data_IF_749770341803
#
_entry.id   IF_749770341803
#
_cell.length_a   1.000
_cell.length_b   1.000
_cell.length_c   1.000
_cell.angle_alpha   90.00
_cell.angle_beta   90.00
_cell.angle_gamma   90.00
#
_symmetry.space_group_name_H-M   'P 1'
#
loop_
_entity.id
_entity.type
_entity.pdbx_description
1 polymer ?
#
# COMPACT_ATOMS: atom_id res chain seq x y z
N UNK A 1 -4.38 -23.29 2.53
CA UNK A 1 -5.10 -23.62 3.55
C UNK A 1 -4.51 -23.82 4.38
N UNK A 2 -3.98 -25.51 5.03
CA UNK A 2 -3.78 -25.76 6.47
C UNK A 2 -2.35 -24.93 6.85
N UNK A 3 -1.67 -24.59 5.68
CA UNK A 3 -0.55 -23.85 6.23
C UNK A 3 -0.36 -22.56 6.65
N UNK A 4 -1.21 -21.73 6.01
CA UNK A 4 -2.18 -20.57 6.53
C UNK A 4 -2.38 -20.85 8.01
N UNK A 5 -3.24 -21.44 8.14
CA UNK A 5 -4.16 -21.51 9.32
C UNK A 5 -2.97 -21.90 10.60
N UNK A 6 -1.83 -22.69 10.62
CA UNK A 6 -0.72 -23.20 11.24
C UNK A 6 0.03 -21.56 11.66
N UNK A 7 0.03 -20.88 10.81
CA UNK A 7 1.08 -19.77 10.73
C UNK A 7 0.22 -18.98 11.95
N UNK A 8 -0.99 -18.78 11.41
CA UNK A 8 -2.32 -17.48 12.57
C UNK A 8 -2.48 -18.27 13.81
N UNK A 9 -2.47 -19.55 13.46
CA UNK A 9 -2.54 -20.47 15.12
C UNK A 9 -1.17 -20.05 15.50
N UNK A 10 0.15 -20.24 15.18
CA UNK A 10 1.18 -19.86 15.56
C UNK A 10 1.53 -18.21 16.30
N UNK A 11 1.18 -17.51 15.65
CA UNK A 11 1.17 -15.98 15.46
C UNK A 11 0.02 -15.88 17.27
N UNK A 12 -0.88 -16.17 16.93
CA UNK A 12 -1.96 -16.01 18.38
C UNK A 12 -1.14 -16.85 19.73
N UNK A 13 -0.99 -18.37 19.66
CA UNK A 13 0.13 -18.93 20.35
C UNK A 13 0.93 -17.53 20.73
N UNK A 14 2.11 -17.26 20.48
CA UNK A 14 2.98 -16.54 20.72
C UNK A 14 2.43 -15.47 21.33
N UNK A 15 1.44 -14.87 20.69
CA UNK A 15 0.81 -13.50 21.50
C UNK A 15 0.49 -13.81 22.71
N UNK A 16 -0.15 -15.25 23.14
CA UNK A 16 -0.49 -15.49 24.49
C UNK A 16 0.23 -15.76 25.45
N UNK A 17 1.31 -16.41 25.00
CA UNK A 17 2.50 -17.47 25.66
C UNK A 17 3.33 -15.69 26.01
N UNK A 18 3.12 -15.26 25.57
CA UNK A 18 3.82 -13.35 25.63
C UNK A 18 3.16 -12.66 26.75
N UNK A 19 1.66 -12.17 26.79
CA UNK A 19 0.81 -12.06 27.51
C UNK A 19 0.62 -12.85 29.17
N UNK A 20 1.69 -13.66 29.49
CA UNK A 20 1.35 -14.46 30.54
C UNK A 20 2.48 -13.50 31.72
N UNK A 21 3.44 -12.98 31.22
CA UNK A 21 4.97 -12.58 31.31
C UNK A 21 4.59 -11.24 31.33
N UNK A 22 3.98 -9.97 30.93
CA UNK A 22 4.31 -8.91 31.20
C UNK A 22 3.21 -7.55 30.60
N UNK A 23 2.33 -8.27 32.68
CA UNK A 23 1.48 -7.17 33.32
C UNK A 23 2.24 -5.62 33.87
N UNK A 24 3.97 -5.96 33.60
CA UNK A 24 4.78 -5.25 34.38
C UNK A 24 5.04 -3.89 33.52
N UNK A 25 5.36 -4.46 32.44
CA UNK A 25 6.05 -3.28 30.88
C UNK A 25 5.16 -2.73 30.10
N UNK A 26 3.83 -1.92 30.55
CA UNK A 26 3.45 -1.07 29.16
C UNK A 26 3.52 -0.08 30.46
N UNK A 27 4.03 0.44 31.20
CA UNK A 27 4.15 2.03 31.88
C UNK A 27 5.49 2.49 31.49
N UNK A 28 6.23 2.11 30.74
CA UNK A 28 7.91 2.46 29.95
C UNK A 28 8.01 2.63 28.71
N UNK A 29 7.22 2.41 27.83
CA UNK A 29 7.71 2.28 26.72
C UNK A 29 7.42 3.76 25.75
N UNK A 30 6.37 4.63 26.35
CA UNK A 30 6.53 5.86 25.90
C UNK A 30 7.57 7.18 25.80
N UNK A 31 8.28 6.43 26.94
CA UNK A 31 9.42 7.31 26.87
C UNK A 31 11.11 6.90 26.21
N UNK A 32 11.05 5.67 25.20
CA UNK A 32 11.91 5.06 24.70
C UNK A 32 11.87 5.57 23.34
N UNK A 33 10.84 5.96 22.82
CA UNK A 33 11.21 6.23 20.78
C UNK A 33 12.10 7.48 20.88
N UNK A 34 12.76 7.32 19.80
CA UNK A 34 13.44 9.02 19.55
C UNK A 34 12.22 9.91 19.08
N UNK A 35 12.37 10.64 18.77
CA UNK A 35 12.07 11.51 17.93
C UNK A 35 11.40 11.27 16.66
N UNK A 36 10.43 11.16 15.88
CA UNK A 36 10.05 11.03 14.76
C UNK A 36 11.13 11.88 13.79
N UNK A 37 11.68 11.46 12.78
CA UNK A 37 13.08 12.17 11.66
C UNK A 37 11.62 12.81 11.18
N UNK A 38 11.84 14.27 10.74
CA UNK A 38 11.38 15.20 9.82
C UNK A 38 11.32 14.07 8.34
N UNK A 39 10.35 14.37 7.31
CA UNK A 39 10.02 13.86 6.48
C UNK A 39 11.52 14.07 5.28
N UNK A 40 11.77 12.83 4.81
CA UNK A 40 13.15 12.34 4.56
C UNK A 40 13.55 12.90 3.01
N UNK A 41 12.25 13.02 2.70
CA UNK A 41 11.59 12.91 1.00
C UNK A 41 10.34 14.01 0.44
N UNK A 42 10.27 14.85 1.40
CA UNK A 42 9.69 16.01 0.83
C UNK A 42 8.97 16.98 1.92
N UNK A 43 7.88 17.30 1.69
CA UNK A 43 7.39 18.56 2.38
C UNK A 43 6.17 17.92 3.13
N UNK A 44 6.20 17.76 4.71
CA UNK A 44 5.06 17.16 5.53
C UNK A 44 3.89 18.76 4.88
N UNK A 45 2.57 18.09 4.53
CA UNK A 45 1.50 19.16 4.51
C UNK A 45 -0.08 18.13 5.40
N UNK A 46 -0.54 19.05 5.41
CA UNK A 46 -1.68 18.47 6.40
C UNK A 46 -2.96 19.01 5.76
N UNK A 47 -4.38 18.62 4.81
CA UNK A 47 -4.94 19.38 4.38
C UNK A 47 -6.16 20.24 6.00
N UNK A 48 -6.45 21.15 4.96
CA UNK A 48 -7.32 22.52 6.17
C UNK A 48 -8.39 22.55 6.32
N UNK A 49 -9.06 22.25 5.12
CA UNK A 49 -10.71 22.46 4.93
C UNK A 49 -11.61 21.81 5.19
N UNK A 50 -10.94 20.62 5.56
CA UNK A 50 -12.25 19.20 5.52
C UNK A 50 -12.50 19.46 7.50
N UNK A 51 -12.83 18.77 7.62
CA UNK A 51 -13.41 17.70 9.08
C UNK A 51 -12.30 16.91 9.97
N UNK A 52 -11.35 16.55 9.07
CA UNK A 52 -10.34 15.64 9.43
C UNK A 52 -9.55 16.12 8.57
N UNK A 53 -7.98 15.94 8.88
CA UNK A 53 -6.91 16.35 8.27
C UNK A 53 -6.26 14.87 8.03
N UNK A 54 -5.92 15.38 6.95
CA UNK A 54 -5.56 14.32 6.01
C UNK A 54 -3.55 14.74 6.01
N UNK A 55 -2.85 14.02 5.90
CA UNK A 55 -1.63 14.30 6.16
C UNK A 55 -1.08 13.73 4.77
N UNK A 56 -0.08 14.16 3.98
CA UNK A 56 0.73 13.69 3.01
C UNK A 56 2.27 14.46 2.79
N UNK A 57 3.40 13.79 2.30
CA UNK A 57 4.09 14.38 1.28
C UNK A 57 4.35 14.90 0.34
N UNK A 58 4.31 16.05 -0.20
CA UNK A 58 4.54 16.37 -1.31
C UNK A 58 6.25 16.52 -1.96
N UNK A 59 6.57 15.80 -2.89
CA UNK A 59 7.52 16.10 -3.82
C UNK A 59 7.43 16.12 -5.21
N UNK A 60 8.60 16.33 -5.82
CA UNK A 60 8.36 16.80 -7.18
C UNK A 60 7.92 17.38 -8.00
N UNK A 61 8.03 17.73 -9.07
CA UNK A 61 7.39 18.24 -9.95
C UNK A 61 6.93 17.95 -11.53
N UNK A 62 5.80 18.42 -11.44
CA UNK A 62 5.18 17.46 -12.97
C UNK A 62 4.14 17.60 -12.43
N UNK A 63 3.01 16.28 -13.96
CA UNK A 63 1.88 15.98 -13.67
C UNK A 63 1.55 15.56 -12.21
N UNK A 64 0.22 15.67 -11.73
CA UNK A 64 0.21 14.99 -10.20
C UNK A 64 -0.06 13.97 -10.24
N UNK A 65 0.92 13.22 -9.42
CA UNK A 65 0.18 11.67 -8.78
C UNK A 65 0.34 11.39 -7.81
N UNK A 66 -0.82 10.80 -7.07
CA UNK A 66 -1.39 10.53 -5.79
C UNK A 66 -1.26 8.94 -4.95
N UNK A 67 0.13 8.71 -4.52
CA UNK A 67 0.35 7.15 -3.95
C UNK A 67 -0.32 6.94 -2.83
N UNK A 68 -1.17 5.80 -2.73
CA UNK A 68 -2.32 5.09 -1.75
C UNK A 68 -1.73 3.92 -1.07
N UNK A 69 -1.35 4.64 0.27
CA UNK A 69 -0.76 3.19 0.82
C UNK A 69 -1.73 1.95 1.29
N UNK A 70 -1.00 0.78 1.56
CA UNK A 70 -1.95 -0.37 1.90
C UNK A 70 -2.58 0.22 3.45
N UNK A 71 -3.23 -1.34 3.32
CA UNK A 71 -3.90 -1.54 4.83
C UNK A 71 -2.60 -1.32 6.21
N UNK A 72 -3.33 -0.06 6.93
CA UNK A 72 -1.98 0.15 7.72
C UNK A 72 -0.85 0.85 7.65
N UNK A 73 -0.38 0.92 6.35
CA UNK A 73 0.35 1.57 5.80
C UNK A 73 0.61 3.04 5.82
N UNK A 74 2.04 3.62 5.84
CA UNK A 74 1.49 4.83 5.59
C UNK A 74 2.23 4.96 4.30
N UNK A 75 2.75 6.41 3.85
CA UNK A 75 3.40 7.27 3.04
C UNK A 75 4.50 6.64 2.60
N UNK A 76 5.41 6.21 4.10
CA UNK A 76 6.56 5.58 3.91
C UNK A 76 6.87 4.26 3.21
N UNK A 77 5.92 3.26 3.51
CA UNK A 77 5.61 2.35 2.33
C UNK A 77 6.55 2.79 0.64
N UNK A 78 6.60 4.08 0.12
CA UNK A 78 6.71 4.50 -0.72
C UNK A 78 8.24 5.09 -1.03
N UNK A 79 9.07 4.97 0.36
CA UNK A 79 9.93 5.71 0.49
C UNK A 79 11.04 5.39 -0.70
N UNK A 80 11.42 3.88 -1.31
CA UNK A 80 12.07 3.96 -1.59
C UNK A 80 11.58 4.13 -3.29
N UNK A 81 9.98 4.45 -3.62
CA UNK A 81 9.97 5.08 -4.81
C UNK A 81 9.84 6.23 -5.10
N UNK A 82 10.03 7.15 -4.24
CA UNK A 82 9.70 8.65 -4.17
C UNK A 82 11.04 9.30 -4.93
N UNK A 83 12.34 8.91 -4.81
CA UNK A 83 13.37 9.60 -5.40
C UNK A 83 13.10 8.98 -6.72
N UNK A 84 12.72 7.58 -7.63
CA UNK A 84 12.37 7.34 -8.75
C UNK A 84 11.25 8.00 -9.72
N UNK A 85 10.13 8.24 -8.68
CA UNK A 85 9.35 9.02 -9.13
C UNK A 85 9.43 10.30 -9.27
N UNK A 86 9.49 11.14 -8.62
CA UNK A 86 10.11 12.49 -8.00
C UNK A 86 10.58 13.57 -9.26
N UNK A 87 11.18 12.99 -10.11
CA UNK A 87 11.90 13.61 -11.40
C UNK A 87 10.81 13.70 -12.41
N UNK A 88 9.87 12.90 -12.12
CA UNK A 88 8.40 12.74 -13.26
C UNK A 88 7.11 12.97 -13.01
N UNK A 89 6.97 13.40 -11.89
CA UNK A 89 5.37 13.78 -11.15
C UNK A 89 5.72 14.80 -10.10
N UNK A 90 4.66 15.71 -9.95
CA UNK A 90 4.20 16.45 -8.61
C UNK A 90 3.88 14.96 -7.91
N UNK A 91 4.25 14.31 -6.76
CA UNK A 91 3.77 13.31 -5.81
C UNK A 91 3.41 13.78 -4.88
N UNK A 92 2.24 13.10 -4.07
CA UNK A 92 1.56 13.58 -3.11
C UNK A 92 1.18 12.09 -2.38
N UNK A 93 2.15 11.91 -1.38
CA UNK A 93 2.05 10.75 -0.97
C UNK A 93 1.89 10.78 0.49
N UNK A 94 0.47 9.87 0.46
CA UNK A 94 -0.53 10.40 2.17
C UNK A 94 -0.47 9.40 2.77
N UNK A 95 -1.11 9.52 3.95
CA UNK A 95 -1.54 8.81 4.95
C UNK A 95 -2.69 8.67 4.73
N UNK A 96 -3.53 7.23 4.94
CA UNK A 96 -5.19 7.12 5.13
C UNK A 96 -5.73 7.19 5.99
N UNK A 97 -6.62 8.02 6.08
CA UNK A 97 -7.33 8.14 7.59
C UNK A 97 -7.41 6.76 8.32
N UNK A 98 -6.70 7.12 9.43
CA UNK A 98 -6.76 6.20 10.41
C UNK A 98 -5.33 5.20 10.30
N UNK A 99 -4.40 5.87 9.60
CA UNK A 99 -2.76 5.45 9.39
C UNK A 99 -1.94 6.32 9.71
N UNK A 100 -0.46 6.44 10.07
CA UNK A 100 0.44 7.76 9.80
C UNK A 100 -0.08 8.48 10.93
N UNK A 101 0.26 10.16 10.24
CA UNK A 101 0.18 10.93 10.94
C UNK A 101 -1.62 11.74 10.53
N UNK A 102 -2.15 11.01 9.76
CA UNK A 102 -3.52 11.49 9.55
C UNK A 102 -4.52 11.23 10.70
N UNK A 103 -5.24 12.47 10.55
CA UNK A 103 -6.66 12.42 11.94
C UNK A 103 -7.16 10.32 11.91
N UNK A 104 -7.80 10.00 12.96
CA UNK A 104 -8.30 8.85 13.13
C UNK A 104 -9.62 9.46 13.65
N UNK A 105 -10.89 9.36 12.53
CA UNK A 105 -12.23 9.75 12.78
C UNK A 105 -12.74 9.07 13.23
N UNK A 106 -13.62 8.94 14.53
CA UNK A 106 -14.46 7.86 15.63
C UNK A 106 -15.64 7.54 14.61
N UNK A 107 -16.76 7.57 15.15
CA UNK A 107 -17.63 6.98 14.59
C UNK A 107 -18.54 7.65 13.63
N UNK A 108 -18.34 8.12 13.48
CA UNK A 108 -18.71 9.35 11.99
C UNK A 108 -18.15 8.69 10.43
N UNK A 109 -17.08 7.78 10.95
CA UNK A 109 -15.97 7.42 9.82
C UNK A 109 -15.99 5.81 9.93
N UNK A 110 -16.90 4.95 8.59
CA UNK A 110 -16.78 3.56 8.63
C UNK A 110 -15.05 3.07 8.22
N UNK A 111 -14.10 3.91 7.69
CA UNK A 111 -12.87 3.53 6.98
C UNK A 111 -13.20 2.58 5.76
N UNK A 112 -14.08 2.42 5.27
CA UNK A 112 -14.57 1.75 4.00
C UNK A 112 -13.79 2.40 2.89
N UNK A 113 -13.09 1.11 1.79
CA UNK A 113 -13.03 1.66 0.39
C UNK A 113 -13.82 2.81 0.07
N UNK A 114 -14.94 3.01 -0.02
CA UNK A 114 -15.89 4.54 -0.30
C UNK A 114 -15.26 5.67 0.15
N UNK A 115 -15.30 5.90 1.71
CA UNK A 115 -15.36 6.95 2.44
C UNK A 115 -13.15 6.78 2.21
N UNK A 116 -12.57 6.36 2.32
CA UNK A 116 -11.25 6.89 1.98
C UNK A 116 -10.83 7.53 0.30
N UNK A 117 -12.31 6.74 -0.26
CA UNK A 117 -11.55 7.61 -1.77
C UNK A 117 -12.48 8.54 -1.26
N UNK A 118 -13.22 8.80 -1.20
CA UNK A 118 -14.46 10.65 -0.81
C UNK A 118 -13.10 11.12 0.42
N UNK A 119 -12.33 10.46 0.71
CA UNK A 119 -11.58 11.95 1.32
C UNK A 119 -10.12 12.04 0.41
N UNK A 120 -9.89 11.37 -0.52
CA UNK A 120 -8.60 11.58 -1.54
C UNK A 120 -9.46 12.59 -2.22
N UNK A 121 -10.43 12.22 -2.85
CA UNK A 121 -11.28 13.36 -3.91
C UNK A 121 -11.26 14.84 -3.42
N UNK A 122 -11.91 14.79 -2.24
CA UNK A 122 -11.73 16.22 -1.21
C UNK A 122 -10.45 16.75 -1.17
N UNK A 123 -9.16 16.28 -1.05
CA UNK A 123 -7.57 16.56 -0.91
C UNK A 123 -7.83 17.10 -2.36
N UNK A 124 -8.01 15.89 -3.33
CA UNK A 124 -7.57 16.94 -4.74
C UNK A 124 -8.43 18.23 -4.88
N UNK A 125 -9.44 18.57 -4.40
CA UNK A 125 -10.36 19.62 -4.63
C UNK A 125 -9.64 20.54 -3.65
N UNK A 126 -9.17 20.60 -2.38
CA UNK A 126 -8.49 21.50 -1.73
C UNK A 126 -7.18 21.58 -2.20
N UNK A 127 -6.27 20.63 -2.91
CA UNK A 127 -5.43 20.76 -3.84
C UNK A 127 -5.15 21.65 -5.09
N UNK A 128 -6.79 21.66 -5.82
CA UNK A 128 -7.05 22.05 -6.69
C UNK A 128 -6.78 21.22 -8.47
N UNK A 129 -6.27 20.10 -7.72
CA UNK A 129 -6.09 19.02 -8.79
C UNK A 129 -7.16 18.64 -9.80
N UNK A 130 -7.38 18.91 -10.78
CA UNK A 130 -8.73 18.44 -11.38
C UNK A 130 -8.37 16.95 -11.90
N UNK A 131 -7.12 16.52 -12.23
CA UNK A 131 -7.26 14.84 -12.40
C UNK A 131 -5.57 14.78 -12.29
N UNK A 132 -5.38 13.55 -12.00
CA UNK A 132 -4.17 13.06 -11.50
C UNK A 132 -4.60 11.44 -12.22
N UNK A 133 -2.98 10.84 -11.77
CA UNK A 133 -2.62 9.65 -12.07
C UNK A 133 -2.71 9.09 -10.29
N UNK A 134 -3.37 7.63 -10.03
CA UNK A 134 -3.72 7.00 -8.98
C UNK A 134 -2.55 6.03 -8.77
N UNK A 135 -1.95 5.74 -8.06
CA UNK A 135 -0.79 5.06 -7.11
C UNK A 135 -0.96 3.98 -6.36
N UNK A 136 -1.85 3.16 -6.25
CA UNK A 136 -2.47 2.23 -4.76
C UNK A 136 -1.53 0.86 -5.15
N UNK A 137 -0.97 0.76 -3.70
CA UNK A 137 -0.93 -0.86 -3.02
C UNK A 137 -1.99 -1.56 -2.03
N UNK A 138 -2.49 -3.03 -2.56
CA UNK A 138 -3.19 -3.28 -1.85
C UNK A 138 -4.58 -2.70 -1.56
N UNK A 139 -4.24 -2.46 -0.20
CA UNK A 139 -5.87 -1.59 -0.01
C UNK A 139 -6.23 -0.39 -0.50
N UNK A 140 -5.26 0.45 -0.72
CA UNK A 140 -4.84 1.97 -1.61
C UNK A 140 -4.73 1.42 -3.11
N UNK A 141 -4.58 0.55 -3.73
CA UNK A 141 -5.04 -0.14 -4.98
C UNK A 141 -6.64 -0.80 -5.15
N UNK A 142 -7.18 -1.32 -4.06
CA UNK A 142 -8.69 -1.00 -4.49
C UNK A 142 -9.19 0.62 -4.39
N UNK A 143 -9.14 1.63 -3.35
CA UNK A 143 -9.29 3.15 -2.76
C UNK A 143 -8.81 3.58 -5.19
N UNK A 144 -7.66 3.56 -5.24
CA UNK A 144 -7.90 3.81 -6.33
C UNK A 144 -8.67 3.62 -7.65
N UNK A 145 -8.55 2.34 -7.71
CA UNK A 145 -10.11 1.49 -8.68
C UNK A 145 -11.49 1.83 -8.30
N UNK A 146 -11.77 2.43 -7.21
CA UNK A 146 -13.44 2.70 -7.13
C UNK A 146 -12.96 4.39 -6.94
N UNK A 147 -11.73 4.90 -6.89
CA UNK A 147 -11.89 6.44 -7.30
C UNK A 147 -12.03 6.78 -9.06
N UNK A 148 -11.57 5.90 -9.56
CA UNK A 148 -12.03 5.73 -11.32
C UNK A 148 -13.10 5.48 -11.71
N UNK A 149 -13.67 4.10 -11.31
CA UNK A 149 -14.96 3.83 -10.89
C UNK A 149 -16.03 5.42 -10.94
N UNK A 150 -16.08 5.40 -9.56
CA UNK A 150 -17.40 6.54 -8.97
C UNK A 150 -16.50 8.15 -9.95
N UNK A 151 -15.44 8.60 -10.18
CA UNK A 151 -14.98 9.99 -10.30
C UNK A 151 -14.38 9.76 -11.51
N UNK A 152 -14.58 9.03 -12.90
CA UNK A 152 -14.12 9.13 -14.13
C UNK A 152 -13.35 10.22 -14.15
N UNK A 153 -13.72 10.97 -14.43
CA UNK A 153 -12.83 12.60 -15.10
C UNK A 153 -11.62 13.07 -13.72
N UNK A 154 -11.55 12.70 -12.57
CA UNK A 154 -10.18 12.79 -11.72
C UNK A 154 -9.46 11.82 -12.05
N UNK A 155 -9.29 11.09 -13.23
CA UNK A 155 -8.53 9.88 -12.74
C UNK A 155 -7.82 10.22 -14.30
N UNK A 156 -6.94 9.97 -14.75
CA UNK A 156 -5.91 9.73 -15.84
C UNK A 156 -5.48 8.66 -16.14
N UNK A 157 -4.81 8.04 -15.22
CA UNK A 157 -4.67 7.00 -14.99
C UNK A 157 -4.66 5.72 -14.05
N UNK A 158 -4.72 4.32 -13.44
CA UNK A 158 -4.39 3.94 -12.41
C UNK A 158 -3.38 3.28 -12.42
N UNK A 159 -2.37 2.60 -11.06
CA UNK A 159 -1.71 1.90 -11.11
C UNK A 159 -2.11 1.23 -10.22
N UNK A 160 -2.43 -0.12 -9.69
CA UNK A 160 -2.45 -0.72 -8.81
C UNK A 160 -1.96 -1.74 -8.75
N UNK A 161 -1.35 -2.25 -7.41
CA UNK A 161 -0.13 -3.54 -7.22
C UNK A 161 -0.85 -3.74 -6.08
N UNK A 162 -1.38 -5.18 -6.58
CA UNK A 162 -2.09 -6.27 -5.93
C UNK A 162 -3.59 -5.62 -5.55
N UNK A 163 -3.92 -4.46 -5.77
CA UNK A 163 -5.41 -4.29 -4.94
C UNK A 163 -6.41 -4.96 -5.76
N UNK A 164 -7.53 -5.46 -5.20
CA UNK A 164 -8.74 -5.74 -5.62
C UNK A 164 -9.98 -5.32 -5.80
N UNK A 165 -10.90 -5.79 -6.77
CA UNK A 165 -12.09 -5.28 -6.75
C UNK A 165 -13.34 -6.63 -6.29
N UNK A 166 -12.50 -8.14 -5.91
CA UNK A 166 -13.32 -8.96 -5.18
C UNK A 166 -12.51 -9.40 -4.16
N UNK A 167 -13.12 -9.35 -3.00
CA UNK A 167 -12.47 -9.80 -1.72
C UNK A 167 -12.47 -11.42 -1.68
N UNK A 168 -11.62 -11.83 -0.81
CA UNK A 168 -11.53 -13.53 -0.89
C UNK A 168 -12.54 -13.93 0.33
N UNK A 169 -13.06 -14.54 0.32
CA UNK A 169 -14.43 -14.89 1.63
C UNK A 169 -13.84 -16.41 1.99
N UNK A 170 -13.67 -16.71 3.13
CA UNK A 170 -13.69 -16.00 4.01
C UNK A 170 -12.62 -14.89 4.25
N UNK A 171 -13.07 -13.58 4.66
CA UNK A 171 -11.70 -12.40 5.15
C UNK A 171 -10.39 -12.89 5.39
N UNK A 172 -9.14 -12.77 5.34
CA UNK A 172 -8.10 -12.92 5.80
C UNK A 172 -8.20 -12.48 7.21
N UNK A 173 -8.94 -11.29 7.00
CA UNK A 173 -8.93 -10.08 8.54
C UNK A 173 -9.55 -10.42 9.57
N UNK A 174 -10.54 -11.63 9.79
CA UNK A 174 -10.89 -12.10 10.27
C UNK A 174 -11.05 -12.54 11.67
N UNK A 175 -9.80 -13.14 11.59
CA UNK A 175 -9.11 -13.33 13.32
C UNK A 175 -8.07 -12.18 14.03
N UNK A 176 -7.95 -11.04 12.91
CA UNK A 176 -7.12 -9.93 13.84
C UNK A 176 -8.44 -8.84 13.95
N UNK A 177 -9.63 -9.26 13.19
CA UNK A 177 -10.96 -8.68 13.77
C UNK A 177 -11.35 -8.45 15.29
N UNK A 178 -11.03 -10.31 15.56
CA UNK A 178 -11.99 -10.86 16.62
C UNK A 178 -10.53 -10.50 17.66
N UNK A 179 -9.79 -10.65 17.18
CA UNK A 179 -8.66 -10.15 18.34
C UNK A 179 -8.44 -9.17 19.06
N UNK A 180 -8.68 -8.02 18.20
CA UNK A 180 -8.64 -6.68 18.39
C UNK A 180 -10.48 -6.59 18.90
N UNK A 181 -11.06 -7.07 18.41
CA UNK A 181 -12.59 -6.75 19.28
C UNK A 181 -12.98 -7.46 20.59
N UNK A 182 -11.83 -8.35 21.20
CA UNK A 182 -11.81 -8.52 22.84
C UNK A 182 -11.45 -7.73 23.33
N UNK A 183 -11.93 -7.02 24.32
CA UNK A 183 -11.25 -6.60 25.77
C UNK A 183 -10.00 -7.15 26.32
N UNK A 184 -9.47 -6.13 26.40
CA UNK A 184 -8.15 -6.01 27.30
C UNK A 184 -7.23 -7.11 26.47
N UNK A 185 -7.21 -7.96 25.77
CA UNK A 185 -7.14 -8.60 24.54
C UNK A 185 -6.20 -7.86 23.02
N UNK A 186 -7.09 -7.30 22.67
CA UNK A 186 -7.42 -5.62 21.59
C UNK A 186 -6.12 -5.07 22.11
N UNK A 187 -5.95 -4.50 23.30
CA UNK A 187 -5.37 -3.45 24.09
C UNK A 187 -3.82 -3.89 23.86
N UNK A 188 -3.79 -5.11 24.74
CA UNK A 188 -2.41 -5.78 24.60
C UNK A 188 -1.77 -6.19 23.23
N UNK A 189 -2.80 -6.48 22.31
CA UNK A 189 -2.07 -6.65 20.91
C UNK A 189 -1.41 -5.13 20.39
N UNK A 190 -2.45 -4.44 20.50
CA UNK A 190 -2.36 -2.93 19.98
C UNK A 190 -0.74 -2.43 21.22
N UNK A 191 -0.39 -2.70 22.58
CA UNK A 191 0.74 -2.23 23.11
C UNK A 191 1.72 -3.01 22.69
N UNK A 192 1.95 -4.17 22.19
CA UNK A 192 3.21 -4.73 22.01
C UNK A 192 3.56 -4.15 20.27
N UNK A 193 2.45 -4.25 19.54
CA UNK A 193 2.69 -3.49 18.10
C UNK A 193 3.11 -2.11 18.40
N UNK A 194 2.86 -1.63 19.23
CA UNK A 194 3.66 -0.15 19.36
C UNK A 194 5.11 0.23 20.37
N UNK A 195 4.94 -1.35 20.94
CA UNK A 195 6.70 -1.04 21.28
C UNK A 195 7.88 -1.12 21.03
N UNK A 196 7.32 -1.93 19.30
CA UNK A 196 8.63 -1.73 18.27
C UNK A 196 8.62 -3.58 18.61
N UNK A 197 8.14 -4.51 19.40
CA UNK A 197 9.08 -5.88 19.88
C UNK A 197 8.84 -6.36 18.76
N UNK A 198 7.78 -6.63 17.86
CA UNK A 198 7.16 -7.06 16.49
C UNK A 198 7.70 -6.67 15.51
N UNK A 199 8.07 -5.68 15.59
CA UNK A 199 8.46 -4.27 14.20
C UNK A 199 9.53 -5.78 13.10
N UNK A 200 9.97 -6.49 13.79
CA UNK A 200 11.10 -7.54 12.96
C UNK A 200 10.33 -9.09 12.95
N UNK A 201 9.36 -8.98 13.30
CA UNK A 201 7.83 -10.07 13.13
C UNK A 201 7.34 -9.93 12.08
N UNK A 202 6.44 -8.60 11.82
CA UNK A 202 5.90 -7.95 11.00
C UNK A 202 6.90 -7.49 9.59
N UNK A 203 8.32 -7.12 9.68
CA UNK A 203 8.97 -6.71 8.75
C UNK A 203 9.18 -8.38 7.93
N UNK A 204 9.04 -9.46 8.32
CA UNK A 204 9.40 -10.70 7.77
C UNK A 204 8.41 -11.05 7.12
N UNK A 205 6.89 -11.10 8.06
CA UNK A 205 5.85 -11.50 7.49
C UNK A 205 5.91 -10.44 6.01
N UNK A 206 5.77 -9.47 6.19
CA UNK A 206 5.41 -8.39 4.87
C UNK A 206 6.60 -8.49 3.84
N UNK A 207 7.66 -8.83 3.87
CA UNK A 207 9.00 -9.43 2.75
C UNK A 207 9.15 -10.79 2.91
N UNK A 208 8.35 -11.55 3.54
CA UNK A 208 7.82 -12.93 3.10
C UNK A 208 9.05 -13.80 2.28
N UNK A 209 8.80 -13.94 1.06
CA UNK A 209 9.87 -14.99 0.52
C UNK A 209 11.12 -13.86 0.02
N UNK A 210 11.11 -12.93 0.11
CA UNK A 210 12.04 -11.71 0.01
C UNK A 210 13.39 -11.60 1.48
N UNK A 211 12.48 -11.68 2.48
CA UNK A 211 13.30 -11.38 3.49
C UNK A 211 14.70 -11.75 3.85
N UNK A 212 14.47 -13.79 3.72
CA UNK A 212 16.19 -14.36 3.81
C UNK A 212 16.94 -13.85 2.74
N UNK A 213 16.67 -12.97 1.56
CA UNK A 213 17.44 -13.14 0.61
C UNK A 213 17.92 -11.14 0.52
N UNK A 214 17.34 -10.73 1.48
CA UNK A 214 17.63 -9.22 1.91
C UNK A 214 19.32 -8.76 2.26
N UNK A 215 19.60 -8.15 2.37
CA UNK A 215 21.37 -7.73 2.89
C UNK A 215 20.60 -7.16 4.66
N UNK A 216 21.63 -6.73 5.25
CA UNK A 216 21.70 -6.11 6.61
C UNK A 216 20.38 -4.16 6.32
N UNK A 217 21.07 -3.73 5.40
CA UNK A 217 20.98 -2.41 5.12
C UNK A 217 18.93 -2.15 4.59
N UNK A 218 18.82 -3.37 3.60
CA UNK A 218 17.68 -3.25 3.38
C UNK A 218 16.40 -3.82 4.49
N UNK A 219 17.07 -4.89 5.26
CA UNK A 219 16.29 -5.26 6.51
C UNK A 219 16.01 -4.03 7.38
N UNK A 220 17.26 -3.22 7.28
CA UNK A 220 17.28 -2.05 8.39
C UNK A 220 15.95 -1.58 8.29
N UNK A 221 15.95 -0.69 6.96
CA UNK A 221 14.84 -0.17 6.33
C UNK A 221 13.45 -0.53 6.18
N UNK A 222 13.31 -1.46 6.16
CA UNK A 222 12.15 -2.27 5.94
C UNK A 222 11.64 -2.14 7.60
N UNK A 223 12.21 -2.59 8.58
CA UNK A 223 11.89 -2.32 9.44
C UNK A 223 11.65 -0.56 10.33
N UNK A 224 12.49 0.29 9.60
CA UNK A 224 12.22 1.73 10.02
C UNK A 224 10.58 2.16 9.39
N UNK A 225 10.55 1.61 8.27
CA UNK A 225 9.58 1.75 7.69
C UNK A 225 8.18 0.95 8.31
N UNK A 226 8.43 -0.32 8.95
CA UNK A 226 7.33 -0.89 9.68
C UNK A 226 6.87 -0.26 11.13
N UNK A 227 8.01 0.20 11.76
CA UNK A 227 8.16 0.89 13.07
C UNK A 227 7.21 2.38 13.15
N UNK A 228 7.56 2.77 11.97
CA UNK A 228 5.99 3.92 11.38
C UNK A 228 4.70 3.75 10.70
N UNK A 229 4.68 2.49 11.18
CA UNK A 229 2.87 1.98 10.47
C UNK A 229 3.07 1.55 12.01
N UNK A 230 3.56 0.98 12.79
CA UNK A 230 3.42 0.36 14.48
C UNK A 230 3.08 1.52 15.26
N UNK A 231 3.60 2.63 15.14
CA UNK A 231 3.73 3.25 15.97
C UNK A 231 2.39 4.29 16.11
N UNK A 232 1.88 4.35 15.33
CA UNK A 232 0.62 4.83 15.04
C UNK A 232 -0.72 4.22 15.13
N UNK A 233 -0.47 3.03 15.46
CA UNK A 233 -1.39 1.81 15.59
C UNK A 233 -2.39 1.96 16.91
N UNK A 234 -4.03 2.60 16.74
CA UNK A 234 -5.24 2.20 17.88
C UNK A 234 -5.61 0.92 17.70
N UNK A 235 -6.19 0.55 18.79
CA UNK A 235 -7.17 -0.66 18.52
C UNK A 235 -8.62 0.02 18.00
N UNK A 236 -8.91 1.08 18.53
CA UNK A 236 -10.41 1.34 17.56
C UNK A 236 -10.06 1.63 16.04
N UNK A 237 -9.12 2.03 15.74
CA UNK A 237 -8.37 2.25 14.61
C UNK A 237 -8.28 0.84 13.44
N UNK A 238 -7.56 0.02 13.90
CA UNK A 238 -7.11 -0.98 13.16
C UNK A 238 -8.25 -2.04 12.97
N UNK A 239 -9.00 -2.47 14.59
CA UNK A 239 -10.56 -2.92 14.25
C UNK A 239 -11.22 -2.22 13.13
N UNK A 240 -11.66 -1.35 13.17
CA UNK A 240 -12.27 -0.36 12.27
C UNK A 240 -12.25 -1.11 10.95
N UNK A 241 -10.57 -0.55 10.70
CA UNK A 241 -10.28 -0.83 9.19
C UNK A 241 -10.23 -2.21 8.83
N UNK A 242 -9.91 -3.30 10.08
CA UNK A 242 -10.15 -4.76 9.44
C UNK A 242 -11.49 -5.25 9.16
N UNK A 243 -12.47 -4.61 10.33
CA UNK A 243 -14.04 -4.65 9.94
C UNK A 243 -14.36 -4.48 8.52
N UNK A 244 -13.76 -3.02 8.48
CA UNK A 244 -14.14 -2.48 6.93
C UNK A 244 -13.95 -3.33 6.17
N UNK A 245 -12.60 -4.14 6.22
CA UNK A 245 -12.27 -4.83 4.87
C UNK A 245 -13.31 -6.27 5.04
N UNK A 246 -13.38 -6.40 5.86
CA UNK A 246 -14.10 -7.79 6.31
C UNK A 246 -15.24 -7.53 5.72
N UNK A 247 -16.13 -6.84 5.84
CA UNK A 247 -17.26 -6.26 5.39
C UNK A 247 -17.41 -5.25 3.67
N UNK A 248 -16.26 -4.80 3.23
CA UNK A 248 -16.27 -4.77 2.04
C UNK A 248 -16.84 -5.46 0.91
N UNK A 249 -18.27 -5.07 0.11
CA UNK A 249 -18.42 -5.38 -0.69
C UNK A 249 -17.21 -5.72 -2.45
N UNK A 250 -17.86 -7.04 -2.77
CA UNK A 250 -17.25 -6.73 -4.27
C UNK A 250 -17.64 -5.32 -5.15
N UNK A 251 -16.62 -4.66 -5.67
CA UNK A 251 -17.63 -3.83 -6.62
C UNK A 251 -17.27 -4.05 -7.98
N UNK A 252 -17.76 -4.97 -8.61
CA UNK A 252 -17.69 -5.53 -9.89
C UNK A 252 -18.11 -4.87 -10.91
N UNK A 253 -19.49 -4.42 -10.90
CA UNK A 253 -20.14 -3.67 -11.54
C UNK A 253 -19.70 -2.37 -11.81
N UNK A 254 -19.37 -1.81 -10.55
CA UNK A 254 -19.12 -0.31 -10.64
C UNK A 254 -17.34 -0.17 -11.07
N UNK A 255 -16.37 -1.24 -11.20
CA UNK A 255 -15.10 -1.43 -11.93
C UNK A 255 -15.17 -1.20 -13.41
N UNK A 256 -16.61 -2.56 -13.87
CA UNK A 256 -16.36 -1.96 -15.25
C UNK A 256 -16.80 -0.85 -15.91
N UNK A 257 -16.72 0.67 -15.69
CA UNK A 257 -16.90 1.58 -16.31
C UNK A 257 -15.78 2.84 -16.23
N UNK A 258 -14.69 1.96 -15.24
CA UNK A 258 -13.49 2.44 -15.47
C UNK A 258 -12.67 2.87 -16.94
N UNK A 259 -12.42 3.94 -16.86
CA UNK A 259 -12.32 4.55 -18.51
C UNK A 259 -10.94 4.54 -18.28
N UNK A 260 -10.19 5.04 -17.23
CA UNK A 260 -8.70 5.32 -17.07
C UNK A 260 -8.11 4.09 -17.35
N UNK A 261 -6.79 4.48 -17.87
CA UNK A 261 -5.92 3.22 -18.42
C UNK A 261 -5.81 2.66 -17.12
N UNK A 262 -5.42 1.19 -17.09
CA UNK A 262 -5.24 0.76 -15.77
C UNK A 262 -4.03 0.03 -15.92
N UNK A 263 -2.63 -0.11 -14.75
CA UNK A 263 -1.64 -1.07 -14.88
C UNK A 263 -1.92 -1.83 -13.94
N UNK A 264 -2.23 -2.94 -13.75
CA UNK A 264 -2.45 -4.15 -12.85
C UNK A 264 -1.14 -4.64 -12.75
N UNK A 265 -0.19 -4.66 -11.36
CA UNK A 265 1.44 -4.98 -11.30
C UNK A 265 1.02 -5.94 -10.30
N UNK A 266 1.46 -7.56 -10.62
CA UNK A 266 1.41 -8.65 -9.22
C UNK A 266 2.62 -9.32 -8.77
N UNK A 267 3.06 -10.25 -7.81
CA UNK A 267 4.43 -10.64 -7.76
C UNK A 267 4.08 -12.70 -7.64
N UNK A 268 4.19 -12.96 -8.63
CA UNK A 268 4.05 -14.38 -8.54
C UNK A 268 4.17 -15.39 -7.25
N UNK A 269 5.26 -14.47 -5.89
CA UNK A 269 5.19 -15.36 -4.55
C UNK A 269 4.33 -14.36 -3.94
N UNK A 270 3.75 -13.50 -3.78
CA UNK A 270 2.47 -12.95 -3.56
C UNK A 270 1.84 -13.58 -2.30
N UNK A 271 1.85 -13.61 -0.99
CA UNK A 271 1.14 -13.84 -0.23
C UNK A 271 -0.41 -14.15 -0.04
N UNK A 272 -1.03 -13.26 -1.57
CA UNK A 272 -2.47 -12.91 -1.81
C UNK A 272 -2.75 -13.62 -3.04
N UNK A 273 -1.92 -14.82 -3.22
CA UNK A 273 -1.68 -15.03 -4.54
C UNK A 273 -3.14 -15.68 -5.20
N UNK A 274 -4.51 -15.99 -4.55
CA UNK A 274 -5.16 -16.50 -4.98
C UNK A 274 -6.17 -15.37 -4.77
N UNK A 275 -6.44 -14.28 -4.30
CA UNK A 275 -6.92 -12.90 -4.43
C UNK A 275 -6.89 -12.65 -5.95
N UNK A 276 -5.13 -12.39 -6.05
CA UNK A 276 -4.38 -11.88 -7.12
C UNK A 276 -5.17 -12.31 -8.44
N UNK A 277 -5.03 -13.93 -8.52
CA UNK A 277 -5.25 -14.83 -9.47
C UNK A 277 -6.75 -14.06 -9.88
N UNK A 278 -7.91 -14.53 -8.65
CA UNK A 278 -9.27 -14.00 -9.01
C UNK A 278 -9.28 -12.54 -10.00
N UNK A 279 -8.69 -12.01 -9.30
CA UNK A 279 -9.25 -10.16 -9.54
C UNK A 279 -8.20 -10.13 -11.02
N UNK A 280 -6.83 -10.84 -11.13
CA UNK A 280 -6.47 -10.89 -12.90
C UNK A 280 -7.22 -11.82 -14.12
N UNK A 281 -7.90 -12.51 -13.77
CA UNK A 281 -8.94 -13.18 -14.29
C UNK A 281 -10.08 -12.12 -14.26
N UNK A 282 -11.10 -11.37 -13.74
CA UNK A 282 -11.97 -10.49 -13.23
C UNK A 282 -11.49 -9.13 -14.72
N UNK A 283 -10.25 -8.67 -14.56
CA UNK A 283 -9.75 -7.50 -15.47
C UNK A 283 -9.52 -8.18 -16.41
N UNK A 284 -8.87 -8.99 -17.12
CA UNK A 284 -8.91 -9.48 -18.42
C UNK A 284 -10.04 -9.51 -18.92
N UNK A 285 -11.52 -10.30 -18.19
CA UNK A 285 -12.76 -10.15 -18.77
C UNK A 285 -13.18 -8.58 -19.20
N UNK A 286 -13.35 -7.75 -18.32
CA UNK A 286 -13.90 -7.24 -17.80
C UNK A 286 -13.77 -5.17 -17.65
N UNK A 287 -12.50 -5.31 -18.01
CA UNK A 287 -11.92 -4.11 -17.97
C UNK A 287 -11.41 -3.98 -19.18
N UNK A 288 -11.48 -3.12 -19.93
CA UNK A 288 -11.00 -2.84 -21.45
C UNK A 288 -9.45 -2.00 -21.44
N UNK A 289 -9.55 -1.50 -20.85
CA UNK A 289 -8.28 -0.49 -20.92
C UNK A 289 -6.70 -1.27 -19.67
N UNK A 290 -6.77 -2.57 -19.59
CA UNK A 290 -5.60 -3.03 -18.56
C UNK A 290 -4.70 -3.63 -19.12
N UNK A 291 -3.64 -3.01 -18.51
CA UNK A 291 -2.34 -3.95 -18.55
C UNK A 291 -2.05 -4.70 -17.69
N UNK A 292 -1.88 -5.74 -17.93
CA UNK A 292 -1.26 -7.04 -16.15
C UNK A 292 0.24 -7.09 -16.23
N UNK A 293 1.14 -6.78 -15.45
CA UNK A 293 2.62 -7.67 -15.29
C UNK A 293 2.57 -8.35 -13.88
N UNK A 294 3.39 -9.46 -14.15
CA UNK A 294 3.21 -9.99 -12.70
C UNK A 294 5.04 -9.84 -12.68
N UNK A 295 5.60 -9.77 -11.85
CA UNK A 295 6.72 -9.69 -11.29
C UNK A 295 7.72 -11.48 -10.74
N UNK A 296 8.66 -11.69 -11.47
CA UNK A 296 8.85 -13.26 -11.13
C UNK A 296 9.30 -12.53 -10.05
N UNK A 297 9.24 -13.97 -9.09
CA UNK A 297 9.91 -13.77 -7.45
C UNK A 297 9.04 -12.54 -7.09
N UNK A 298 8.40 -11.96 -7.47
CA UNK A 298 7.83 -10.86 -6.72
C UNK A 298 6.65 -10.88 -5.37
N UNK A 299 6.72 -10.63 -4.40
CA UNK A 299 6.09 -10.12 -3.04
C UNK A 299 4.97 -9.36 -3.47
N UNK A 300 3.75 -9.36 -2.57
CA UNK A 300 2.86 -8.54 -2.73
C UNK A 300 3.08 -7.00 -2.40
N UNK A 301 4.22 -7.03 -1.85
CA UNK A 301 4.72 -5.22 -1.51
C UNK A 301 5.89 -4.88 -2.67
N UNK A 302 5.64 -4.69 -3.86
CA UNK A 302 6.02 -4.92 -4.93
C UNK A 302 7.18 -3.26 -4.91
N UNK A 303 6.47 -2.34 -3.88
CA UNK A 303 6.84 -1.18 -3.79
C UNK A 303 8.36 -0.85 -3.05
N UNK A 304 8.09 -2.03 -2.08
CA UNK A 304 9.62 -1.87 -0.99
C UNK A 304 10.80 -2.94 -1.94
N UNK A 305 9.81 -3.75 -2.39
CA UNK A 305 10.81 -5.21 -2.97
C UNK A 305 11.86 -5.27 -3.87
N UNK A 306 10.89 -4.60 -5.15
CA UNK A 306 11.54 -3.99 -6.26
C UNK A 306 11.03 -2.96 -6.99
N UNK A 307 11.47 -1.58 -6.13
CA UNK A 307 11.18 -0.13 -6.62
C UNK A 307 11.63 0.21 -7.73
N UNK A 308 12.55 -0.07 -8.35
CA UNK A 308 13.21 0.61 -9.52
C UNK A 308 12.57 -0.52 -10.39
N UNK A 309 11.57 -1.98 -10.46
CA UNK A 309 11.47 -2.21 -11.85
C UNK A 309 9.99 -1.73 -11.37
N UNK A 310 9.65 -1.78 -10.65
CA UNK A 310 8.00 -1.14 -10.08
C UNK A 310 7.56 0.18 -10.75
N UNK A 311 8.74 1.34 -10.49
CA UNK A 311 8.67 2.58 -10.89
C UNK A 311 8.97 2.64 -12.21
N UNK A 312 9.66 1.81 -13.09
CA UNK A 312 10.29 2.25 -14.72
C UNK A 312 8.94 1.70 -15.20
N UNK A 313 8.02 0.24 -14.77
CA UNK A 313 6.71 0.19 -15.59
C UNK A 313 6.03 0.83 -15.60
N UNK A 314 5.41 1.97 -14.25
CA UNK A 314 4.60 2.75 -13.78
C UNK A 314 5.05 3.96 -15.18
N UNK A 315 6.31 4.28 -15.00
CA UNK A 315 7.13 5.42 -15.74
C UNK A 315 6.66 4.94 -17.66
N UNK A 316 7.09 4.13 -17.86
CA UNK A 316 6.70 3.25 -19.30
C UNK A 316 4.67 3.45 -19.74
N UNK A 317 4.22 2.88 -18.74
CA UNK A 317 2.66 2.93 -18.78
C UNK A 317 1.88 4.82 -18.73
N UNK A 318 2.70 5.35 -18.07
CA UNK A 318 1.89 6.77 -17.94
C UNK A 318 2.64 7.65 -18.46
N UNK A 319 3.89 7.58 -18.91
CA UNK A 319 4.77 8.79 -19.81
C UNK A 319 5.54 8.19 -20.78
N UNK A 320 5.43 7.15 -21.82
CA UNK A 320 5.96 6.27 -22.95
C UNK A 320 6.80 7.25 -23.68
N UNK A 321 6.51 8.26 -23.82
CA UNK A 321 7.07 9.37 -24.80
C UNK A 321 8.39 9.66 -24.02
N UNK A 322 8.24 10.25 -22.55
CA UNK A 322 9.50 10.49 -21.64
C UNK A 322 10.29 9.32 -21.34
N UNK A 323 9.70 7.99 -21.17
CA UNK A 323 10.71 7.29 -21.39
C UNK A 323 11.51 6.43 -21.69
N UNK A 324 11.38 6.81 -23.27
CA UNK A 324 11.78 6.83 -24.54
C UNK A 324 12.91 7.58 -24.94
N UNK A 325 12.82 9.11 -24.29
CA UNK A 325 13.95 10.16 -24.35
C UNK A 325 14.77 9.75 -23.24
N UNK A 326 14.71 9.22 -22.21
CA UNK A 326 15.46 8.76 -21.27
C UNK A 326 16.41 7.79 -21.62
N UNK A 327 15.83 6.88 -22.19
CA UNK A 327 16.79 5.56 -22.37
C UNK A 327 17.68 5.84 -23.64
N UNK A 328 17.54 6.81 -24.59
CA UNK A 328 18.24 7.60 -25.54
C UNK A 328 19.33 8.28 -24.93
N UNK A 329 18.92 8.89 -24.29
CA UNK A 329 20.23 9.99 -23.21
C UNK A 329 21.26 9.19 -22.44
N UNK A 330 20.56 8.37 -21.65
CA UNK A 330 21.44 7.16 -21.14
C UNK A 330 22.49 6.35 -22.19
N UNK A 331 22.49 5.87 -23.40
CA UNK A 331 22.76 5.44 -24.22
C UNK A 331 23.87 6.22 -24.75
N UNK A 332 23.80 7.58 -24.69
CA UNK A 332 25.05 8.04 -25.36
C UNK A 332 26.28 8.21 -23.74
N UNK A 333 25.66 7.94 -22.29
CA UNK A 333 26.71 8.13 -22.10
C UNK A 333 27.22 6.83 -21.21
N UNK A 334 27.35 5.78 -21.80
CA UNK A 334 27.82 4.45 -21.64
C UNK A 334 27.98 3.73 -20.36
N UNK A 335 26.96 4.15 -20.06
CA UNK A 335 26.59 3.08 -18.64
C UNK A 335 25.13 2.53 -18.84
N UNK A 336 24.98 0.91 -19.47
CA UNK A 336 23.52 0.06 -19.73
C UNK A 336 23.72 -0.23 -18.88
N UNK A 337 22.13 0.11 -18.57
CA UNK A 337 21.32 -0.57 -17.17
C UNK A 337 20.97 -1.81 -18.05
N UNK A 338 20.99 -2.81 -16.48
CA UNK A 338 20.90 -4.52 -17.18
C UNK A 338 19.69 -4.55 -18.23
N UNK A 339 19.50 -5.33 -19.32
CA UNK A 339 18.64 -5.03 -20.06
C UNK A 339 17.58 -5.73 -19.78
N UNK A 340 16.71 -4.82 -20.03
CA UNK A 340 15.02 -5.02 -20.33
C UNK A 340 15.39 -5.33 -21.67
N UNK A 341 14.98 -6.65 -22.58
CA UNK A 341 14.86 -5.94 -23.80
C UNK A 341 13.18 -6.19 -24.32
N UNK A 342 13.31 -5.27 -24.92
CA UNK A 342 11.99 -4.91 -25.54
C UNK A 342 11.60 -6.08 -26.39
N UNK A 343 9.92 -6.37 -26.38
CA UNK A 343 9.12 -7.15 -27.31
C UNK A 343 8.71 -8.10 -27.25
N UNK A 344 9.32 -9.25 -26.29
CA UNK A 344 8.51 -10.35 -26.12
C UNK A 344 7.90 -10.71 -25.05
N UNK A 345 8.11 -9.67 -24.39
CA UNK A 345 7.36 -10.35 -22.52
C UNK A 345 5.94 -9.82 -22.21
N UNK A 346 5.44 -8.99 -23.43
CA UNK A 346 3.70 -9.02 -23.51
C UNK A 346 3.19 -10.16 -24.16
N UNK A 347 3.44 -10.27 -24.90
CA UNK A 347 2.35 -11.74 -25.65
C UNK A 347 3.28 -12.72 -25.04
N UNK A 348 4.45 -13.33 -24.51
CA UNK A 348 4.67 -14.52 -24.14
C UNK A 348 4.05 -15.02 -22.50
N UNK A 349 3.51 -14.16 -21.93
CA UNK A 349 3.24 -14.30 -20.47
C UNK A 349 1.89 -15.37 -20.58
N UNK A 350 1.44 -15.42 -22.04
CA UNK A 350 -0.39 -15.83 -21.71
C UNK A 350 -0.55 -16.40 -23.19
N UNK A 351 0.37 -17.23 -23.53
CA UNK A 351 0.00 -18.79 -23.94
C UNK A 351 0.20 -19.85 -23.83
#
# INVERSE_FOLDING_TARGET
MIKNLALQTQFLLLILLLCTSCAQVATTSEALRAPKAPAQYGVDRFTTEQKHNAHYVEVGEGPPAILIPGLFGTYRGFSRMLPLLAPHFSLIALDNFGTGDSDRPDSDFGYTVPEQADMIVNLMDELKIPQCTLIGVSYGGMIALNIAARYPNRVSAVVCIEGAVIMPKPSPYQFMEQGLDTPLLGDAIIGFIRSGLLDTVIAKDVMGYAWPKMDAEDKAEVKDIISHYTDAASRQTWLSLARALRTSKDFTEEAKVIKAPVLYLSGDKSSFREMTETNIDYFKNYLPNVSLVSFEDGIHDLELQKPQETASMILEFVAPERSRALASTTRQDGQALPGISHNDQYEKAYQ
#
